data_IF_285827222363
#
_entry.id   IF_285827222363
#
_cell.length_a   1.000
_cell.length_b   1.000
_cell.length_c   1.000
_cell.angle_alpha   90.00
_cell.angle_beta   90.00
_cell.angle_gamma   90.00
#
_symmetry.space_group_name_H-M   'P 1'
#
loop_
_entity.id
_entity.type
_entity.pdbx_description
1 polymer ?
#
# COMPACT_ATOMS: atom_id res chain seq x y z
N UNK A 1 -28.29 -41.76 -44.38
CA UNK A 1 -28.45 -40.74 -43.72
C UNK A 1 -27.79 -39.85 -42.75
N UNK A 2 -27.08 -38.52 -42.84
CA UNK A 2 -26.36 -37.82 -42.46
C UNK A 2 -26.18 -37.57 -40.85
N UNK A 3 -25.06 -38.00 -40.31
CA UNK A 3 -24.90 -38.02 -38.86
C UNK A 3 -24.49 -36.51 -38.51
N UNK A 4 -24.88 -35.75 -37.63
CA UNK A 4 -24.51 -34.23 -36.97
C UNK A 4 -24.83 -34.73 -35.53
N UNK A 5 -23.83 -34.58 -34.56
CA UNK A 5 -23.77 -34.36 -33.22
C UNK A 5 -22.45 -33.25 -33.24
N UNK A 6 -23.49 -32.17 -32.50
CA UNK A 6 -22.71 -31.07 -32.38
C UNK A 6 -22.33 -31.04 -30.75
N UNK A 7 -21.16 -31.24 -30.84
CA UNK A 7 -20.20 -31.14 -29.72
C UNK A 7 -19.57 -29.63 -29.48
N UNK A 8 -20.69 -29.07 -28.59
CA UNK A 8 -20.64 -27.65 -28.09
C UNK A 8 -19.57 -28.02 -26.84
N UNK A 9 -18.21 -26.70 -27.84
CA UNK A 9 -16.68 -27.33 -26.52
C UNK A 9 -16.91 -25.67 -25.85
N UNK A 10 -17.11 -26.09 -24.65
CA UNK A 10 -17.37 -24.74 -23.60
C UNK A 10 -15.64 -24.08 -23.73
N UNK A 11 -16.12 -23.05 -23.90
CA UNK A 11 -14.43 -22.00 -23.71
C UNK A 11 -14.10 -21.72 -22.55
N UNK A 12 -13.43 -22.62 -21.77
CA UNK A 12 -12.66 -22.61 -20.46
C UNK A 12 -12.52 -21.33 -20.52
N UNK A 13 -12.16 -19.97 -19.95
CA UNK A 13 -11.72 -18.86 -20.07
C UNK A 13 -10.74 -18.83 -18.80
N UNK A 14 -9.69 -19.25 -18.75
CA UNK A 14 -8.82 -19.40 -18.01
C UNK A 14 -8.36 -17.85 -17.56
N UNK A 15 -9.39 -17.68 -16.28
CA UNK A 15 -8.66 -16.05 -16.12
C UNK A 15 -6.93 -16.59 -14.98
N UNK A 16 -5.98 -16.31 -16.17
CA UNK A 16 -4.38 -16.00 -15.27
C UNK A 16 -4.77 -14.93 -14.60
N UNK A 17 -4.79 -15.12 -13.65
CA UNK A 17 -4.60 -13.85 -12.10
C UNK A 17 -3.48 -14.03 -11.90
N UNK A 18 -2.64 -12.54 -12.33
CA UNK A 18 -1.11 -12.18 -11.54
C UNK A 18 -1.46 -11.94 -10.32
N UNK A 19 -1.56 -12.82 -9.23
CA UNK A 19 -1.24 -12.95 -8.15
C UNK A 19 0.45 -13.09 -7.38
N UNK A 20 0.74 -11.65 -7.01
CA UNK A 20 1.68 -11.26 -6.22
C UNK A 20 1.64 -11.61 -4.95
N UNK A 21 3.04 -12.27 -4.79
CA UNK A 21 3.14 -12.87 -3.63
C UNK A 21 2.14 -12.75 -2.18
N UNK A 22 1.44 -14.05 -1.48
CA UNK A 22 0.77 -14.03 -0.49
C UNK A 22 1.65 -13.66 0.47
N UNK A 23 1.37 -12.34 1.39
CA UNK A 23 2.32 -12.38 2.80
C UNK A 23 1.14 -12.92 3.91
N UNK A 24 2.07 -13.75 4.44
CA UNK A 24 1.41 -14.67 5.71
C UNK A 24 2.22 -14.36 6.76
N UNK A 25 2.94 -13.24 6.86
CA UNK A 25 3.76 -13.03 8.03
C UNK A 25 2.91 -11.42 8.48
N UNK A 26 3.24 -12.00 10.00
CA UNK A 26 2.35 -10.76 11.26
C UNK A 26 2.65 -9.72 10.92
N UNK A 27 2.10 -8.53 10.95
CA UNK A 27 2.87 -7.24 10.76
C UNK A 27 4.11 -7.10 11.53
N UNK A 28 5.30 -6.49 10.92
CA UNK A 28 6.37 -6.30 11.92
C UNK A 28 6.49 -4.84 12.20
N UNK A 29 6.41 -4.74 14.01
CA UNK A 29 6.20 -3.80 14.64
C UNK A 29 7.40 -2.71 14.15
N UNK A 30 7.38 -1.69 14.97
CA UNK A 30 8.22 -1.07 14.79
C UNK A 30 9.12 -0.94 16.29
N UNK A 31 10.80 -0.31 16.41
CA UNK A 31 11.51 -0.63 17.43
C UNK A 31 11.75 1.05 17.58
N UNK A 32 11.07 1.70 19.07
CA UNK A 32 11.72 3.09 19.41
C UNK A 32 12.64 3.27 19.79
N UNK A 33 13.75 4.17 19.00
CA UNK A 33 15.11 4.56 19.63
C UNK A 33 14.85 5.69 20.76
N UNK A 34 13.86 6.40 20.74
CA UNK A 34 13.47 7.61 21.60
C UNK A 34 11.72 7.25 21.45
N UNK A 35 11.49 8.10 23.07
CA UNK A 35 10.01 8.29 23.38
C UNK A 35 8.96 8.90 22.39
N UNK A 36 8.46 8.07 21.64
CA UNK A 36 7.37 8.82 20.48
C UNK A 36 5.97 8.65 21.30
N UNK A 37 5.64 9.77 21.34
CA UNK A 37 4.14 9.83 21.72
C UNK A 37 3.37 9.55 20.82
N UNK A 38 3.37 8.59 20.30
CA UNK A 38 2.71 7.52 19.18
C UNK A 38 1.09 7.40 20.03
N UNK A 39 0.14 8.20 19.20
CA UNK A 39 -0.98 7.71 19.54
C UNK A 39 -1.38 6.74 19.26
N UNK A 40 -1.28 6.38 17.61
CA UNK A 40 -1.72 4.86 17.52
C UNK A 40 -0.50 3.98 16.63
N UNK A 41 -0.37 2.93 15.95
CA UNK A 41 0.27 2.87 14.78
C UNK A 41 -0.36 2.56 13.40
N UNK A 42 0.13 2.98 12.31
CA UNK A 42 -0.59 2.95 11.01
C UNK A 42 0.60 1.33 10.39
N UNK A 43 -0.42 0.64 9.10
CA UNK A 43 0.33 -0.42 8.18
C UNK A 43 0.97 0.10 6.98
N UNK A 44 1.96 -0.31 6.26
CA UNK A 44 2.07 -0.23 4.75
C UNK A 44 2.54 -1.70 4.35
N UNK A 45 2.45 -1.65 3.61
CA UNK A 45 2.97 -2.85 2.41
C UNK A 45 4.21 -2.53 2.00
N UNK A 46 5.53 -3.19 2.20
CA UNK A 46 6.71 -2.91 1.10
C UNK A 46 6.89 -4.67 0.52
N UNK A 47 7.17 -4.04 -0.73
CA UNK A 47 7.83 -4.71 -1.47
C UNK A 47 8.81 -4.85 -2.61
N UNK A 48 9.56 -5.92 -2.87
CA UNK A 48 10.92 -5.55 -3.58
C UNK A 48 10.82 -6.40 -5.27
N UNK A 49 11.27 -5.25 -6.13
CA UNK A 49 11.33 -5.94 -7.47
C UNK A 49 12.44 -5.98 -8.09
N UNK A 50 12.75 -7.00 -9.13
CA UNK A 50 13.74 -6.81 -9.71
C UNK A 50 13.37 -6.13 -11.28
N UNK A 51 13.86 -5.58 -12.36
CA UNK A 51 13.59 -5.18 -13.85
C UNK A 51 14.75 -6.06 -14.52
N UNK A 52 14.13 -7.48 -14.68
CA UNK A 52 14.70 -8.49 -15.89
C UNK A 52 14.77 -8.07 -17.46
N UNK A 53 15.43 -8.09 -18.09
CA UNK A 53 14.62 -7.52 -19.44
C UNK A 53 13.31 -6.27 -19.35
N UNK A 54 13.51 -5.73 -18.91
CA UNK A 54 11.90 -5.12 -18.77
C UNK A 54 10.73 -5.31 -18.58
N UNK A 55 10.58 -6.34 -17.65
CA UNK A 55 9.78 -6.95 -16.78
C UNK A 55 9.98 -7.39 -15.60
N UNK A 56 9.24 -6.26 -14.66
CA UNK A 56 9.35 -6.33 -13.47
C UNK A 56 8.79 -7.40 -12.78
N UNK A 57 10.09 -8.12 -12.21
CA UNK A 57 9.50 -9.27 -11.22
C UNK A 57 9.58 -9.36 -9.91
N UNK A 58 8.61 -9.55 -9.09
CA UNK A 58 9.24 -9.61 -7.67
C UNK A 58 9.59 -10.73 -6.79
N UNK A 59 10.49 -10.23 -6.23
CA UNK A 59 11.35 -10.46 -5.79
C UNK A 59 11.01 -10.84 -3.88
N UNK A 60 11.49 -12.12 -3.41
CA UNK A 60 11.03 -12.59 -1.99
C UNK A 60 12.40 -12.48 -1.21
N UNK A 61 12.95 -12.30 0.07
CA UNK A 61 13.33 -12.36 0.73
C UNK A 61 14.74 -11.27 1.17
N UNK A 62 14.52 -10.26 0.96
CA UNK A 62 15.05 -8.57 0.60
C UNK A 62 14.93 -8.34 2.11
N UNK A 63 16.18 -8.30 2.95
CA UNK A 63 16.51 -7.40 3.77
C UNK A 63 16.08 -5.82 3.86
N UNK A 64 15.45 -5.44 4.39
CA UNK A 64 15.29 -3.72 4.37
C UNK A 64 14.91 -3.65 5.83
N UNK A 65 15.31 -2.10 5.98
CA UNK A 65 15.28 -1.42 6.85
C UNK A 65 14.43 0.28 6.58
N UNK A 66 13.12 0.32 7.42
CA UNK A 66 12.66 1.62 7.95
C UNK A 66 12.67 2.10 8.49
N UNK A 67 13.42 3.60 8.75
CA UNK A 67 13.78 4.15 9.70
C UNK A 67 13.05 5.72 9.17
N UNK A 68 13.00 6.18 10.72
CA UNK A 68 12.26 8.04 10.54
C UNK A 68 12.74 8.30 11.64
N UNK A 69 12.48 9.51 12.19
CA UNK A 69 13.11 10.14 13.45
C UNK A 69 12.38 9.31 14.68
N UNK A 70 13.23 8.91 15.33
CA UNK A 70 12.98 7.91 16.78
C UNK A 70 12.66 7.12 16.47
N UNK A 71 12.18 6.27 15.23
CA UNK A 71 12.34 4.88 15.13
C UNK A 71 12.85 3.91 14.22
N UNK A 72 12.91 2.94 14.48
CA UNK A 72 13.46 1.66 13.20
C UNK A 72 12.64 0.56 13.10
N UNK A 73 12.71 -0.31 12.03
CA UNK A 73 12.03 -1.68 11.53
C UNK A 73 13.13 -2.53 10.70
N UNK A 74 13.37 -3.50 11.35
CA UNK A 74 13.76 -4.29 10.35
C UNK A 74 13.03 -5.36 10.07
N UNK A 75 12.93 -5.91 8.43
CA UNK A 75 12.11 -6.63 7.96
C UNK A 75 12.88 -7.26 7.03
N UNK A 76 11.89 -8.27 5.99
CA UNK A 76 12.62 -9.24 4.99
C UNK A 76 10.82 -8.88 3.97
N UNK A 77 11.10 -8.50 2.94
CA UNK A 77 9.96 -8.14 1.80
C UNK A 77 10.07 -9.77 0.81
N UNK A 78 8.56 -9.80 0.54
CA UNK A 78 7.28 -8.50 1.11
C UNK A 78 6.85 -8.53 2.22
N UNK A 79 6.59 -7.46 2.65
CA UNK A 79 5.88 -7.18 4.04
C UNK A 79 5.10 -6.27 4.52
N UNK A 80 4.26 -6.64 5.43
CA UNK A 80 3.27 -5.37 6.21
C UNK A 80 4.21 -4.93 7.37
N UNK A 81 4.41 -3.84 7.29
CA UNK A 81 5.17 -3.22 8.08
C UNK A 81 4.59 -1.93 9.37
N UNK A 82 4.58 -1.92 10.14
CA UNK A 82 3.77 -0.63 11.53
C UNK A 82 4.72 0.49 11.39
N UNK A 83 4.06 1.60 11.34
CA UNK A 83 4.82 2.96 11.08
C UNK A 83 3.70 3.68 12.30
N UNK A 84 4.75 4.54 13.77
CA UNK A 84 4.09 5.08 14.28
C UNK A 84 3.26 6.48 13.73
N UNK A 85 2.21 6.22 14.41
CA UNK A 85 0.97 7.28 14.14
C UNK A 85 1.61 8.34 14.87
N UNK A 86 2.15 9.96 14.90
CA UNK A 86 2.08 11.18 15.32
C UNK A 86 1.43 12.23 14.98
N UNK A 87 -0.25 12.05 14.18
CA UNK A 87 -0.43 13.43 13.96
C UNK A 87 0.03 13.94 12.70
N UNK A 88 -0.47 15.23 12.77
CA UNK A 88 0.61 16.28 12.29
C UNK A 88 2.00 16.48 12.33
N UNK A 89 2.48 15.56 13.26
CA UNK A 89 4.04 15.63 13.63
C UNK A 89 5.02 14.19 12.83
N UNK A 90 3.99 13.40 12.29
CA UNK A 90 4.11 12.30 11.54
C UNK A 90 5.74 13.10 10.65
N UNK A 91 6.61 12.31 10.00
CA UNK A 91 7.58 13.32 9.65
C UNK A 91 7.78 11.96 8.48
N UNK A 92 8.87 12.55 7.44
CA UNK A 92 9.00 11.56 6.17
C UNK A 92 9.91 10.65 6.84
N UNK A 93 9.85 9.43 6.54
CA UNK A 93 10.35 8.41 6.71
C UNK A 93 11.47 7.56 5.63
N UNK A 94 12.25 6.86 5.69
CA UNK A 94 12.86 6.41 4.32
C UNK A 94 13.18 4.63 4.98
N UNK A 95 12.91 3.74 3.62
CA UNK A 95 13.23 2.25 3.53
C UNK A 95 14.55 2.14 2.88
N UNK A 96 15.70 1.34 3.65
CA UNK A 96 16.84 1.00 2.90
C UNK A 96 16.23 -0.64 2.77
N UNK A 97 16.46 -0.81 1.17
CA UNK A 97 16.63 -2.23 0.96
C UNK A 97 17.93 -2.70 0.79
N UNK A 98 18.30 -4.27 0.77
CA UNK A 98 20.10 -4.74 0.12
C UNK A 98 19.71 -6.01 -0.85
N UNK A 99 20.39 -5.61 -2.05
CA UNK A 99 19.90 -6.70 -2.95
C UNK A 99 20.96 -6.95 -3.47
N UNK A 100 21.81 -8.34 -3.56
CA UNK A 100 23.24 -8.57 -4.73
C UNK A 100 24.04 -7.21 -4.15
N UNK A 101 24.09 -7.00 -3.09
CA UNK A 101 25.30 -5.59 -3.02
C UNK A 101 24.71 -4.25 -3.13
N UNK A 102 23.68 -4.45 -3.92
CA UNK A 102 23.19 -3.04 -4.17
C UNK A 102 22.29 -2.70 -2.87
N UNK A 103 22.37 -1.10 -2.47
CA UNK A 103 21.61 -0.94 -1.78
C UNK A 103 20.77 0.80 -2.39
N UNK A 104 19.56 -0.17 -2.37
CA UNK A 104 18.55 1.14 -2.55
C UNK A 104 17.85 1.79 -1.58
N UNK A 105 17.42 3.02 -1.41
CA UNK A 105 16.66 4.07 -0.65
C UNK A 105 15.48 4.66 -1.34
N UNK A 106 14.45 4.39 -0.44
CA UNK A 106 13.23 5.27 -1.06
C UNK A 106 12.42 5.45 0.07
N UNK A 107 12.24 7.71 -0.12
CA UNK A 107 11.61 7.92 0.86
C UNK A 107 10.34 8.00 0.57
N UNK A 108 9.65 8.03 1.95
CA UNK A 108 8.18 7.96 2.35
C UNK A 108 7.44 8.92 2.79
N UNK A 109 6.80 9.88 1.83
CA UNK A 109 6.30 11.16 2.67
C UNK A 109 5.08 10.53 3.38
N UNK A 110 5.19 11.39 4.52
CA UNK A 110 3.35 11.05 5.17
C UNK A 110 2.35 11.34 4.36
N UNK A 111 1.04 10.89 4.64
CA UNK A 111 0.11 11.30 4.02
C UNK A 111 -1.49 11.30 5.00
N UNK A 112 -2.36 12.71 4.97
CA UNK A 112 -3.21 12.33 5.73
C UNK A 112 -4.24 11.36 5.14
N UNK A 113 -4.21 10.57 5.93
CA UNK A 113 -5.07 9.34 5.78
C UNK A 113 -6.31 9.24 5.83
N UNK A 114 -7.11 10.08 6.82
CA UNK A 114 -8.49 10.90 7.28
C UNK A 114 -9.00 11.33 5.94
N UNK A 115 -8.29 12.60 5.45
CA UNK A 115 -8.06 12.79 3.81
C UNK A 115 -8.84 12.35 3.06
N UNK A 116 -7.99 11.35 2.90
CA UNK A 116 -7.66 10.91 1.39
C UNK A 116 -9.08 9.48 1.52
N UNK A 117 -8.84 9.49 2.63
CA UNK A 117 -10.38 7.94 2.88
C UNK A 117 -11.26 8.81 2.76
N UNK A 118 -11.53 9.88 3.25
CA UNK A 118 -13.22 10.53 3.04
C UNK A 118 -12.94 11.01 1.14
N UNK A 119 -11.64 11.20 0.64
CA UNK A 119 -11.94 11.82 -0.59
C UNK A 119 -12.01 10.55 -1.70
N UNK A 120 -11.34 9.12 -1.22
CA UNK A 120 -12.03 7.81 -1.57
C UNK A 120 -13.16 7.64 -1.75
N UNK A 121 -13.82 7.52 -0.22
CA UNK A 121 -15.27 7.26 -0.20
C UNK A 121 -16.49 8.55 -0.92
N UNK A 122 -16.09 9.57 -1.32
CA UNK A 122 -16.93 10.45 -1.89
C UNK A 122 -16.56 10.28 -3.79
N UNK A 123 -15.27 9.83 -4.39
CA UNK A 123 -15.14 9.01 -5.40
C UNK A 123 -15.92 7.84 -5.81
N UNK A 124 -15.82 6.82 -4.98
CA UNK A 124 -16.58 5.69 -4.67
C UNK A 124 -17.74 5.40 -5.11
N UNK A 125 -18.47 6.37 -4.57
CA UNK A 125 -19.71 6.88 -4.25
C UNK A 125 -20.22 7.71 -5.78
N UNK A 126 -19.50 7.62 -5.52
CA UNK A 126 -19.72 8.63 -7.25
C UNK A 126 -19.89 7.84 -8.99
N UNK A 127 -18.94 6.79 -8.49
CA UNK A 127 -18.87 5.81 -9.91
C UNK A 127 -19.88 4.88 -9.38
N UNK A 128 -20.60 4.24 -8.18
CA UNK A 128 -21.31 3.49 -7.77
C UNK A 128 -22.77 4.09 -8.54
N UNK A 129 -22.78 5.00 -8.35
CA UNK A 129 -24.31 5.43 -8.75
C UNK A 129 -24.06 6.75 -10.02
N UNK A 130 -24.56 6.68 -10.80
CA UNK A 130 -24.28 7.73 -12.59
C UNK A 130 -24.96 9.06 -12.20
N UNK A 131 -23.95 9.83 -12.38
CA UNK A 131 -24.52 11.27 -12.78
C UNK A 131 -25.54 11.73 -11.47
N UNK A 132 -26.76 11.38 -11.12
CA UNK A 132 -26.92 11.52 -9.68
C UNK A 132 -26.33 11.05 -8.58
N UNK A 133 -25.52 9.89 -8.02
CA UNK A 133 -25.10 9.84 -7.16
C UNK A 133 -23.61 10.61 -6.66
N UNK A 134 -22.95 10.93 -7.63
CA UNK A 134 -22.08 11.77 -7.59
C UNK A 134 -22.28 12.92 -6.83
N UNK A 135 -23.51 13.77 -6.82
CA UNK A 135 -23.65 14.79 -6.20
C UNK A 135 -23.79 14.18 -4.80
N UNK A 136 -24.33 12.99 -4.20
CA UNK A 136 -24.47 12.96 -2.93
C UNK A 136 -23.68 12.55 -1.98
N UNK A 137 -22.21 11.82 -2.63
CA UNK A 137 -21.14 11.62 -2.42
C UNK A 137 -20.02 12.98 -2.22
N UNK A 138 -20.36 14.31 -3.00
CA UNK A 138 -19.50 15.47 -2.61
C UNK A 138 -20.33 15.68 -1.55
N UNK A 139 -21.71 15.73 -1.69
CA UNK A 139 -22.05 16.18 -0.05
C UNK A 139 -21.46 15.67 1.00
N UNK A 140 -21.37 14.44 1.20
CA UNK A 140 -21.15 14.04 2.46
C UNK A 140 -19.59 13.75 2.72
N UNK A 141 -18.60 14.42 1.45
CA UNK A 141 -17.73 14.44 2.08
C UNK A 141 -17.59 15.76 2.25
N UNK A 142 -18.00 16.73 1.94
CA UNK A 142 -17.90 18.58 2.24
C UNK A 142 -18.66 18.09 3.76
N UNK A 143 -18.99 17.29 3.74
CA UNK A 143 -19.83 17.46 5.43
C UNK A 143 -19.27 16.77 6.36
N UNK A 144 -18.17 15.79 5.84
CA UNK A 144 -17.32 15.00 6.44
C UNK A 144 -16.24 15.84 7.08
N UNK A 145 -15.61 16.43 5.85
CA UNK A 145 -14.24 17.40 6.10
C UNK A 145 -15.05 18.53 6.75
N UNK A 146 -15.90 19.29 7.11
CA UNK A 146 -16.67 20.26 7.28
C UNK A 146 -16.48 19.78 9.11
N UNK A 147 -17.46 18.97 9.60
CA UNK A 147 -17.31 18.33 11.20
C UNK A 147 -16.19 17.97 11.61
N UNK A 148 -15.02 17.32 10.97
CA UNK A 148 -13.81 17.02 10.90
C UNK A 148 -12.82 17.58 12.04
N UNK A 149 -12.31 17.36 13.29
CA UNK A 149 -11.46 17.92 14.05
C UNK A 149 -10.27 17.84 13.54
N UNK A 150 -9.04 18.81 13.21
CA UNK A 150 -7.75 18.03 12.51
C UNK A 150 -7.27 17.59 13.61
N UNK A 151 -7.40 17.53 14.75
CA UNK A 151 -6.14 17.37 15.74
C UNK A 151 -5.92 16.00 15.70
N UNK A 152 -7.04 15.22 15.46
CA UNK A 152 -7.39 13.67 15.44
C UNK A 152 -7.25 12.86 14.09
N UNK A 153 -6.74 13.58 13.11
CA UNK A 153 -6.17 13.33 11.70
C UNK A 153 -5.14 12.51 12.18
N UNK A 154 -5.72 11.44 11.02
CA UNK A 154 -4.05 9.85 11.25
C UNK A 154 -3.57 10.00 10.53
N UNK A 155 -2.26 10.08 10.23
CA UNK A 155 -1.13 9.93 9.64
C UNK A 155 -1.02 8.68 8.95
N UNK A 156 -0.44 8.06 7.59
CA UNK A 156 -0.14 7.27 7.44
C UNK A 156 1.22 7.12 6.33
N UNK A 157 2.13 6.05 6.17
CA UNK A 157 2.51 5.64 4.83
C UNK A 157 1.78 5.32 4.08
N UNK A 158 2.11 5.34 2.36
CA UNK A 158 1.71 4.66 1.42
C UNK A 158 2.39 3.21 1.46
N UNK A 159 1.80 2.13 0.67
CA UNK A 159 1.80 0.95 0.03
C UNK A 159 3.73 1.49 -0.97
N UNK A 160 4.59 0.57 -0.67
CA UNK A 160 5.60 1.06 -1.53
C UNK A 160 6.17 0.18 -1.82
N UNK A 161 7.35 0.54 -3.07
CA UNK A 161 7.96 -0.92 -3.58
C UNK A 161 9.50 -0.64 -4.11
N UNK A 162 10.32 -0.98 -3.86
CA UNK A 162 12.09 -0.94 -4.42
C UNK A 162 12.33 -1.64 -5.50
N UNK A 163 12.83 -1.13 -6.59
CA UNK A 163 12.67 -1.64 -8.02
C UNK A 163 14.71 -1.55 -7.92
N UNK A 164 15.09 -2.64 -7.64
CA UNK A 164 16.81 -2.91 -8.12
C UNK A 164 16.45 -3.29 -10.48
N UNK A 165 17.86 -2.87 -10.61
CA UNK A 165 18.07 -2.92 -11.92
C UNK A 165 18.40 -4.04 -11.63
N UNK A 166 18.43 -5.18 -13.03
CA UNK A 166 19.45 -6.27 -13.30
C UNK A 166 21.00 -5.15 -13.56
N UNK A 167 22.16 -6.09 -13.23
CA UNK A 167 23.48 -5.97 -13.70
C UNK A 167 23.65 -6.81 -14.70
#
# INVERSE_FOLDING_TARGET
MISFRLFLFPALAALSACVGTTIEQPPIEYQTSKALQARSSTAFTMRTHTRETGVRKEITGVPCEFTGQGFKSNFTTPAIVKAPELGGRTQVASVSCVYNGETKHVVLEPYNKTLADINASSNSSAAASGLVGAFIGSISAGIQKSRRDPSEDVYAYRDSSVVFADQ
#
